data_IF_054771473218
#
_entry.id   IF_054771473218
#
_cell.length_a   1.000
_cell.length_b   1.000
_cell.length_c   1.000
_cell.angle_alpha   90.00
_cell.angle_beta   90.00
_cell.angle_gamma   90.00
#
_symmetry.space_group_name_H-M   'P 1'
#
loop_
_entity.id
_entity.type
_entity.pdbx_description
1 polymer ?
#
# COMPACT_ATOMS: atom_id res chain seq x y z
N UNK A 1 5.05 -24.07 -3.47
CA UNK A 1 5.48 -22.43 -1.95
C UNK A 1 6.27 -21.78 -3.05
N UNK A 2 6.26 -20.90 -3.16
CA UNK A 2 7.18 -19.89 -3.53
C UNK A 2 8.19 -19.65 -2.67
N UNK A 3 9.23 -20.38 -2.75
CA UNK A 3 10.68 -19.82 -1.94
C UNK A 3 11.29 -18.60 -2.19
N UNK A 4 11.13 -17.86 -0.33
CA UNK A 4 11.82 -16.96 -0.22
C UNK A 4 12.89 -16.58 -0.87
N UNK A 5 13.53 -16.58 -1.79
CA UNK A 5 14.87 -16.55 -2.19
C UNK A 5 15.92 -15.91 -1.25
N UNK A 6 17.32 -16.26 -1.02
CA UNK A 6 18.07 -15.45 -0.06
C UNK A 6 18.71 -13.93 -0.88
N UNK A 7 18.59 -12.61 -0.62
CA UNK A 7 18.99 -11.40 -0.89
C UNK A 7 19.98 -10.55 0.46
N UNK A 8 21.12 -11.32 -0.18
CA UNK A 8 22.15 -10.22 0.30
C UNK A 8 22.69 -9.09 -0.24
N UNK A 9 22.17 -7.80 -0.15
CA UNK A 9 22.57 -6.87 -0.37
C UNK A 9 24.11 -6.54 -0.57
N UNK A 10 24.95 -6.54 0.32
CA UNK A 10 26.17 -5.95 0.23
C UNK A 10 27.18 -7.40 -0.88
N UNK A 11 26.69 -8.56 -1.35
CA UNK A 11 26.89 -9.17 -2.40
C UNK A 11 27.12 -8.56 -4.04
N UNK A 12 25.98 -7.89 -3.77
CA UNK A 12 25.53 -7.78 -5.25
C UNK A 12 25.21 -6.41 -5.99
N UNK A 13 25.63 -5.68 -4.72
CA UNK A 13 24.98 -3.49 -4.30
C UNK A 13 25.94 -3.13 -5.68
N UNK A 14 26.95 -3.52 -6.31
CA UNK A 14 27.11 -2.83 -7.56
C UNK A 14 26.49 -3.10 -8.38
N UNK A 15 26.02 -4.59 -8.69
CA UNK A 15 24.87 -5.20 -9.85
C UNK A 15 23.19 -4.34 -9.65
N UNK A 16 23.42 -4.09 -8.49
CA UNK A 16 22.14 -3.55 -7.94
C UNK A 16 21.85 -2.42 -8.38
N UNK A 17 23.29 -1.39 -8.08
CA UNK A 17 22.77 0.20 -8.98
C UNK A 17 23.60 0.25 -10.56
N UNK A 18 23.85 -0.67 -10.66
CA UNK A 18 23.86 -1.33 -12.33
C UNK A 18 22.08 -0.98 -13.16
N UNK A 19 21.68 -2.11 -12.28
CA UNK A 19 20.34 -2.10 -12.88
C UNK A 19 19.32 -0.66 -12.25
N UNK A 20 19.58 -0.93 -11.12
CA UNK A 20 18.77 1.00 -10.91
C UNK A 20 19.14 1.95 -12.00
N UNK A 21 19.92 1.87 -12.08
CA UNK A 21 20.85 3.55 -13.05
C UNK A 21 20.28 2.86 -14.61
N UNK A 22 20.03 1.53 -15.39
CA UNK A 22 19.91 1.37 -16.42
C UNK A 22 18.04 1.23 -16.29
N UNK A 23 17.25 1.18 -15.47
CA UNK A 23 16.08 1.83 -15.20
C UNK A 23 15.62 2.95 -14.56
N UNK A 24 16.64 3.50 -14.43
CA UNK A 24 16.37 5.11 -14.71
C UNK A 24 16.33 5.65 -16.02
N UNK A 25 17.16 5.03 -17.16
CA UNK A 25 17.03 5.34 -18.47
C UNK A 25 16.00 5.10 -19.24
N UNK A 26 15.13 4.04 -19.01
CA UNK A 26 14.17 3.60 -19.68
C UNK A 26 12.82 4.15 -18.91
N UNK A 27 12.98 4.69 -17.64
CA UNK A 27 11.66 5.23 -17.49
C UNK A 27 12.04 6.46 -17.26
N UNK A 28 13.10 7.14 -17.88
CA UNK A 28 12.90 8.44 -17.99
C UNK A 28 12.54 8.64 -19.52
N UNK A 29 12.73 7.96 -20.07
CA UNK A 29 12.16 7.70 -21.43
C UNK A 29 10.61 7.62 -21.72
N UNK A 30 10.59 6.67 -20.77
CA UNK A 30 8.86 6.95 -20.53
C UNK A 30 8.47 8.18 -19.65
N UNK A 31 8.73 8.35 -18.60
CA UNK A 31 8.02 9.46 -18.33
C UNK A 31 8.13 10.89 -19.23
N UNK A 32 9.11 10.72 -20.17
CA UNK A 32 9.20 11.70 -21.43
C UNK A 32 8.17 11.59 -22.17
N UNK A 33 7.79 10.39 -22.60
CA UNK A 33 6.67 9.74 -23.56
C UNK A 33 4.87 9.60 -23.22
N UNK A 34 5.28 9.41 -21.95
CA UNK A 34 3.75 9.22 -21.36
C UNK A 34 3.11 10.38 -21.03
N UNK A 35 1.61 10.46 -20.80
CA UNK A 35 1.00 11.30 -20.44
C UNK A 35 0.98 11.69 -18.59
N UNK A 36 0.95 12.46 -18.22
CA UNK A 36 1.01 12.42 -16.88
C UNK A 36 -0.30 12.14 -16.00
N UNK A 37 0.00 10.57 -15.45
CA UNK A 37 -0.36 10.07 -14.56
C UNK A 37 -0.30 10.46 -12.96
N UNK A 38 -1.88 10.81 -12.24
CA UNK A 38 -1.38 10.83 -10.99
C UNK A 38 -0.50 10.69 -9.90
N UNK A 39 0.24 11.11 -9.31
CA UNK A 39 1.64 10.52 -8.14
C UNK A 39 2.58 9.62 -9.41
N UNK A 40 2.68 10.34 -10.26
CA UNK A 40 3.80 10.01 -11.58
C UNK A 40 3.77 8.30 -11.83
N UNK A 41 2.46 7.95 -11.81
CA UNK A 41 2.23 6.44 -11.62
C UNK A 41 2.59 5.95 -13.22
N UNK A 42 2.15 7.12 -14.50
CA UNK A 42 2.88 6.86 -16.15
C UNK A 42 4.24 6.32 -15.89
N UNK A 43 5.05 6.66 -15.16
CA UNK A 43 6.85 6.05 -15.39
C UNK A 43 6.74 4.76 -14.57
N UNK A 44 5.95 3.60 -13.89
CA UNK A 44 6.70 2.69 -13.23
C UNK A 44 6.51 1.94 -13.84
N UNK A 45 7.08 0.56 -13.51
CA UNK A 45 7.88 -0.66 -14.48
C UNK A 45 6.95 -1.66 -13.15
N UNK A 46 5.85 -2.89 -13.95
CA UNK A 46 5.34 -3.90 -13.49
C UNK A 46 5.96 -5.44 -13.15
N UNK A 47 6.03 -5.90 -12.41
CA UNK A 47 6.62 -7.45 -12.11
C UNK A 47 5.60 -8.44 -12.93
N UNK A 48 6.47 -9.41 -14.07
CA UNK A 48 5.88 -10.35 -14.21
C UNK A 48 6.41 -11.77 -14.14
N UNK A 49 6.42 -12.69 -14.85
CA UNK A 49 6.98 -13.89 -14.62
C UNK A 49 8.38 -13.93 -14.70
N UNK A 50 9.05 -13.17 -16.26
CA UNK A 50 10.11 -13.14 -16.80
C UNK A 50 11.22 -11.98 -15.92
N UNK A 51 10.28 -10.68 -15.65
CA UNK A 51 11.17 -9.46 -15.34
C UNK A 51 10.18 -8.47 -15.09
N UNK A 52 10.86 -7.60 -15.46
CA UNK A 52 10.05 -5.93 -14.99
C UNK A 52 9.77 -5.65 -16.75
N UNK A 53 8.44 -5.05 -16.51
CA UNK A 53 7.36 -4.53 -18.43
C UNK A 53 7.17 -3.30 -18.05
N UNK A 54 7.48 -2.41 -18.67
CA UNK A 54 6.38 -0.73 -19.03
C UNK A 54 4.81 -1.29 -19.25
N UNK A 55 3.82 -0.71 -18.97
CA UNK A 55 2.66 -0.59 -20.05
C UNK A 55 3.30 0.44 -21.10
N UNK A 56 3.04 -0.02 -22.19
CA UNK A 56 2.87 0.69 -23.45
C UNK A 56 2.63 2.04 -23.62
N UNK A 57 4.14 2.64 -24.02
CA UNK A 57 4.72 3.74 -24.28
C UNK A 57 3.84 4.65 -25.47
N UNK A 58 3.52 5.71 -25.65
CA UNK A 58 2.76 6.37 -26.66
C UNK A 58 4.22 7.05 -27.91
N UNK A 59 4.73 6.39 -28.27
CA UNK A 59 5.56 7.09 -28.84
C UNK A 59 5.72 5.91 -30.27
N UNK A 60 5.89 6.73 -31.65
CA UNK A 60 5.82 6.26 -32.56
C UNK A 60 4.80 5.10 -32.69
N UNK A 61 4.82 4.02 -33.03
CA UNK A 61 3.67 2.62 -32.78
C UNK A 61 2.84 2.80 -31.50
N UNK A 62 3.47 3.47 -30.80
CA UNK A 62 3.51 2.42 -29.01
C UNK A 62 4.77 1.51 -29.20
N UNK A 63 5.32 1.57 -27.45
CA UNK A 63 6.45 0.81 -27.44
C UNK A 63 6.35 0.05 -25.91
N UNK A 64 6.24 -1.24 -25.71
CA UNK A 64 6.81 -1.74 -24.98
C UNK A 64 8.15 -2.01 -24.42
N UNK A 65 8.84 -2.12 -23.16
CA UNK A 65 10.02 -1.75 -22.65
C UNK A 65 10.18 -3.18 -21.41
N UNK A 66 10.67 -3.98 -21.98
CA UNK A 66 10.59 -5.57 -21.10
C UNK A 66 12.54 -5.46 -20.56
N UNK A 67 12.50 -5.60 -19.19
CA UNK A 67 14.13 -5.97 -18.66
C UNK A 67 13.59 -7.54 -18.71
N UNK A 68 13.91 -8.63 -19.37
CA UNK A 68 13.99 -9.78 -18.90
C UNK A 68 15.04 -10.14 -18.32
N UNK A 69 14.28 -10.73 -16.87
CA UNK A 69 15.58 -11.14 -15.82
C UNK A 69 16.02 -12.17 -15.83
N UNK A 70 15.44 -13.12 -16.94
CA UNK A 70 15.77 -14.51 -16.87
C UNK A 70 16.68 -14.95 -17.97
N UNK A 71 16.22 -14.18 -19.26
CA UNK A 71 17.37 -14.24 -20.54
C UNK A 71 18.18 -13.36 -20.28
N UNK A 72 18.48 -12.21 -19.40
CA UNK A 72 19.08 -11.17 -19.38
C UNK A 72 19.09 -10.15 -20.50
N UNK A 73 18.14 -10.00 -21.02
CA UNK A 73 18.04 -8.84 -22.14
C UNK A 73 16.98 -7.77 -21.82
N UNK A 74 17.04 -6.21 -22.28
CA UNK A 74 16.30 -5.52 -22.14
C UNK A 74 15.90 -5.97 -23.88
N UNK A 75 14.45 -5.76 -23.75
CA UNK A 75 13.59 -6.04 -24.99
C UNK A 75 12.63 -5.10 -25.38
N UNK A 76 12.39 -4.30 -26.12
CA UNK A 76 11.70 -3.61 -27.07
C UNK A 76 10.25 -4.14 -28.00
N UNK A 77 8.98 -3.94 -27.90
CA UNK A 77 8.21 -4.66 -28.64
C UNK A 77 7.61 -3.06 -29.10
N UNK A 78 7.40 -2.76 -30.48
CA UNK A 78 6.44 -1.81 -30.86
C UNK A 78 5.39 -2.37 -31.46
N UNK A 79 4.00 -1.54 -31.59
CA UNK A 79 2.45 -1.74 -31.78
C UNK A 79 2.34 -2.59 -33.05
N UNK A 80 3.40 -2.95 -33.71
CA UNK A 80 3.10 -3.65 -34.92
C UNK A 80 3.64 -5.02 -35.09
N UNK A 81 4.43 -5.04 -33.67
CA UNK A 81 5.26 -6.98 -33.67
C UNK A 81 6.55 -6.90 -33.61
N UNK A 82 7.30 -5.29 -34.28
CA UNK A 82 8.44 -6.07 -34.20
C UNK A 82 8.88 -5.57 -32.97
N UNK A 83 10.37 -6.55 -32.98
CA UNK A 83 10.89 -6.57 -31.61
C UNK A 83 12.85 -6.15 -31.71
N UNK A 84 12.96 -5.63 -31.06
CA UNK A 84 14.39 -5.26 -30.89
C UNK A 84 14.83 -5.41 -29.51
N UNK A 85 16.03 -6.17 -29.03
CA UNK A 85 16.87 -6.41 -27.69
C UNK A 85 18.09 -6.18 -28.01
N UNK A 86 18.81 -6.00 -26.76
CA UNK A 86 20.11 -5.88 -26.61
C UNK A 86 20.45 -7.00 -25.26
N UNK A 87 21.53 -7.95 -24.91
CA UNK A 87 21.56 -8.18 -23.93
C UNK A 87 21.68 -7.69 -22.66
N UNK A 88 21.66 -7.83 -21.32
CA UNK A 88 22.47 -7.16 -19.90
C UNK A 88 23.60 -7.98 -19.91
N UNK A 89 24.14 -7.56 -19.15
CA UNK A 89 25.91 -8.17 -19.03
C UNK A 89 26.63 -7.17 -18.22
N UNK A 90 27.90 -6.96 -17.95
CA UNK A 90 29.25 -6.45 -17.40
C UNK A 90 28.98 -5.37 -18.33
N UNK A 91 28.44 -3.77 -18.28
CA UNK A 91 28.44 -2.84 -18.76
C UNK A 91 28.59 -1.70 -18.53
N UNK A 92 29.08 -0.19 -19.03
CA UNK A 92 28.79 1.12 -18.57
C UNK A 92 27.88 1.47 -18.77
N UNK A 93 26.81 2.38 -18.05
CA UNK A 93 26.19 2.86 -18.05
C UNK A 93 25.79 3.86 -19.25
N UNK A 94 26.77 4.84 -19.76
CA UNK A 94 26.96 5.02 -21.07
C UNK A 94 26.75 4.03 -21.97
N UNK A 95 27.41 3.06 -22.26
CA UNK A 95 27.06 1.97 -23.07
C UNK A 95 25.70 1.58 -23.24
N UNK A 96 24.74 1.27 -21.82
CA UNK A 96 23.29 0.78 -21.52
C UNK A 96 22.66 1.67 -22.36
N UNK A 97 23.00 3.32 -21.64
CA UNK A 97 22.39 4.56 -22.93
C UNK A 97 22.36 4.60 -24.31
N UNK A 98 23.72 3.93 -24.67
CA UNK A 98 23.56 4.61 -25.94
C UNK A 98 23.22 3.06 -26.97
N UNK A 99 22.52 1.85 -26.57
CA UNK A 99 21.87 0.54 -26.77
C UNK A 99 20.98 0.64 -26.41
N UNK A 100 20.48 1.41 -25.86
CA UNK A 100 19.19 1.62 -25.62
C UNK A 100 18.41 2.81 -26.12
N UNK A 101 19.03 3.95 -26.30
CA UNK A 101 18.50 4.74 -27.37
C UNK A 101 18.39 4.42 -29.00
N UNK A 102 19.52 3.64 -29.12
CA UNK A 102 19.36 2.54 -30.55
C UNK A 102 18.24 2.02 -30.58
N UNK A 103 18.19 1.05 -29.72
CA UNK A 103 16.62 0.17 -29.44
C UNK A 103 15.85 0.85 -30.16
N UNK A 104 15.36 1.92 -29.19
CA UNK A 104 13.94 2.78 -29.06
C UNK A 104 14.43 3.36 -30.45
N UNK A 105 14.76 3.99 -31.19
CA UNK A 105 15.10 4.49 -32.89
C UNK A 105 14.69 3.22 -34.20
N UNK A 106 15.06 2.00 -33.46
CA UNK A 106 15.14 0.85 -34.23
C UNK A 106 13.42 0.85 -34.07
N UNK A 107 12.80 0.93 -33.38
CA UNK A 107 11.67 0.14 -32.92
C UNK A 107 10.50 1.49 -33.46
N UNK A 108 11.08 2.69 -34.11
CA UNK A 108 10.30 3.65 -34.93
C UNK A 108 9.98 5.12 -33.38
N UNK A 109 10.21 4.55 -32.63
CA UNK A 109 10.15 5.90 -31.08
C UNK A 109 11.16 6.66 -31.39
N UNK A 110 10.96 7.92 -30.92
CA UNK A 110 12.06 8.84 -30.54
C UNK A 110 12.73 9.44 -29.17
N UNK A 111 14.20 8.84 -29.37
CA UNK A 111 14.73 8.12 -28.16
C UNK A 111 15.02 9.52 -27.21
N UNK A 112 13.99 10.57 -27.08
CA UNK A 112 14.43 11.92 -25.95
C UNK A 112 13.96 12.23 -24.93
N UNK A 113 14.65 12.22 -24.04
CA UNK A 113 14.22 12.33 -22.52
C UNK A 113 15.49 13.05 -21.83
N UNK A 114 15.16 13.98 -20.30
CA UNK A 114 16.62 13.93 -19.71
C UNK A 114 17.53 13.37 -18.93
N UNK A 115 18.94 13.02 -19.25
CA UNK A 115 19.79 12.43 -19.29
C UNK A 115 20.87 12.42 -17.67
N UNK A 116 20.06 13.12 -17.08
CA UNK A 116 20.60 13.06 -15.34
C UNK A 116 19.68 12.42 -14.62
N UNK A 117 20.44 11.31 -13.85
CA UNK A 117 19.97 10.81 -13.28
C UNK A 117 19.23 11.33 -11.90
N UNK A 118 18.18 10.76 -11.53
CA UNK A 118 16.99 11.22 -9.93
C UNK A 118 17.74 10.64 -8.94
N UNK A 119 17.10 10.80 -7.80
CA UNK A 119 17.47 10.24 -6.37
C UNK A 119 18.50 9.57 -6.16
N UNK A 120 19.39 10.01 -6.78
CA UNK A 120 20.85 9.36 -6.35
C UNK A 120 22.09 10.17 -6.34
N UNK A 121 22.70 10.65 -5.10
CA UNK A 121 23.35 11.56 -4.65
C UNK A 121 24.86 11.70 -5.76
N UNK A 122 24.98 12.86 -6.00
CA UNK A 122 26.16 13.29 -7.10
C UNK A 122 25.90 12.83 -8.38
N UNK A 123 24.85 12.69 -9.14
CA UNK A 123 24.51 12.35 -10.46
C UNK A 123 25.45 12.46 -11.64
N UNK A 124 26.01 11.36 -12.15
CA UNK A 124 26.94 11.53 -13.15
C UNK A 124 25.59 11.30 -14.30
N UNK A 125 25.77 12.28 -15.48
CA UNK A 125 25.10 11.95 -16.72
C UNK A 125 25.03 10.84 -17.20
N UNK A 126 24.15 10.11 -17.77
CA UNK A 126 24.09 9.17 -17.90
C UNK A 126 25.15 8.45 -19.37
N UNK A 127 25.16 9.35 -20.60
CA UNK A 127 25.93 9.01 -20.81
C UNK A 127 28.01 9.49 -21.04
N UNK A 128 28.02 10.00 -19.85
CA UNK A 128 29.26 10.08 -19.55
C UNK A 128 29.51 9.57 -18.24
N UNK A 129 28.72 8.41 -17.60
CA UNK A 129 29.11 7.68 -16.90
C UNK A 129 29.66 6.08 -17.42
N UNK A 130 30.84 6.29 -17.73
CA UNK A 130 31.95 5.20 -18.17
C UNK A 130 32.37 4.35 -17.07
N UNK A 131 32.34 4.19 -16.14
CA UNK A 131 32.36 3.23 -14.91
C UNK A 131 31.71 2.15 -14.96
N UNK A 132 33.26 1.04 -15.61
CA UNK A 132 32.83 -0.41 -15.12
C UNK A 132 32.26 -0.83 -14.23
N UNK A 133 31.07 -1.18 -14.71
CA UNK A 133 29.75 -2.14 -13.56
C UNK A 133 29.85 -3.72 -13.77
N UNK A 134 29.99 -4.64 -12.86
CA UNK A 134 29.78 -5.57 -12.94
C UNK A 134 28.53 -5.97 -12.76
N UNK A 135 27.90 -7.37 -13.60
CA UNK A 135 26.76 -7.71 -13.16
C UNK A 135 26.61 -9.41 -13.23
N UNK A 136 26.13 -9.33 -11.81
CA UNK A 136 25.66 -11.41 -11.60
C UNK A 136 23.77 -11.43 -11.76
N UNK A 137 24.01 -12.22 -12.83
CA UNK A 137 23.55 -12.85 -13.44
C UNK A 137 22.38 -13.88 -12.25
N UNK A 138 22.86 -14.39 -11.46
CA UNK A 138 22.18 -15.12 -10.25
C UNK A 138 21.80 -13.89 -8.99
N UNK A 139 22.18 -12.82 -8.98
CA UNK A 139 21.42 -12.17 -7.90
C UNK A 139 20.62 -11.57 -8.58
N UNK A 140 20.59 -11.03 -9.96
CA UNK A 140 19.40 -10.64 -10.35
C UNK A 140 18.17 -11.78 -10.48
N UNK A 141 18.45 -12.88 -10.90
CA UNK A 141 17.08 -13.95 -10.69
C UNK A 141 16.83 -13.94 -9.15
N UNK A 142 17.63 -14.09 -8.15
CA UNK A 142 17.16 -14.04 -7.05
C UNK A 142 16.61 -13.02 -6.30
N UNK A 143 16.83 -11.78 -7.07
CA UNK A 143 16.03 -9.77 -6.89
C UNK A 143 14.66 -10.32 -7.79
N UNK A 144 14.35 -11.02 -8.64
CA UNK A 144 13.38 -11.01 -9.32
C UNK A 144 12.66 -12.03 -8.59
N UNK A 145 12.67 -13.53 -8.51
CA UNK A 145 12.32 -13.78 -7.89
C UNK A 145 11.82 -13.78 -6.24
N UNK A 146 12.48 -12.82 -5.18
CA UNK A 146 11.65 -11.94 -4.34
C UNK A 146 10.63 -10.97 -4.61
N UNK A 147 10.93 -10.39 -5.72
CA UNK A 147 9.86 -9.06 -6.32
C UNK A 147 8.47 -9.95 -6.97
N UNK A 148 8.29 -11.23 -7.35
CA UNK A 148 7.49 -11.80 -7.64
C UNK A 148 6.85 -12.74 -6.18
N UNK A 149 7.67 -13.15 -5.32
CA UNK A 149 7.07 -13.54 -4.07
C UNK A 149 6.39 -12.23 -3.23
N UNK A 150 7.01 -10.68 -3.43
CA UNK A 150 6.48 -9.87 -2.60
C UNK A 150 5.10 -9.55 -3.24
N UNK A 151 5.22 -9.25 -4.79
CA UNK A 151 3.88 -8.71 -5.67
C UNK A 151 2.77 -9.77 -5.40
N UNK A 152 3.16 -10.66 -4.91
CA UNK A 152 1.95 -11.57 -4.50
C UNK A 152 1.26 -11.29 -3.34
N UNK A 153 2.08 -10.72 -2.21
CA UNK A 153 1.67 -10.16 -0.61
C UNK A 153 1.07 -9.19 -1.00
N UNK A 154 1.83 -8.36 -1.81
CA UNK A 154 0.99 -7.00 -1.90
C UNK A 154 -0.27 -6.58 -2.62
N UNK A 155 -0.25 -7.69 -3.78
CA UNK A 155 -1.78 -7.51 -4.72
C UNK A 155 -2.82 -8.30 -3.75
N UNK A 156 -2.57 -9.50 -2.71
CA UNK A 156 -3.25 -10.10 -1.69
C UNK A 156 -3.87 -8.78 -0.88
N UNK A 157 -2.82 -7.41 -0.60
CA UNK A 157 -3.13 -6.80 0.77
C UNK A 157 -4.04 -6.22 0.01
N UNK A 158 -3.36 -5.32 -1.05
CA UNK A 158 -4.47 -4.84 -2.30
C UNK A 158 -5.92 -4.51 -2.76
N UNK A 159 -6.24 -6.53 -1.98
CA UNK A 159 -7.66 -6.62 -2.07
C UNK A 159 -8.33 -5.96 -1.04
N UNK A 160 -7.88 -5.59 0.27
CA UNK A 160 -8.74 -6.06 1.34
C UNK A 160 -9.38 -3.56 1.13
N UNK A 161 -9.08 -3.17 0.52
CA UNK A 161 -9.11 -1.54 0.19
C UNK A 161 -10.33 -1.30 -0.90
N UNK A 162 -11.17 -0.56 -0.89
CA UNK A 162 -12.62 -0.34 -1.23
C UNK A 162 -11.85 1.41 -2.31
N UNK A 163 -10.72 1.94 -1.65
CA UNK A 163 -10.80 3.42 -1.45
C UNK A 163 -9.77 3.67 -3.09
N UNK A 164 -9.08 4.52 -3.36
CA UNK A 164 -8.30 4.71 -4.24
C UNK A 164 -6.61 3.99 -3.60
N UNK A 165 -6.20 3.64 -4.40
CA UNK A 165 -4.87 2.70 -4.34
C UNK A 165 -3.93 2.64 -5.38
N UNK A 166 -2.66 2.65 -5.54
CA UNK A 166 -1.75 2.57 -6.43
C UNK A 166 -1.92 0.96 -7.00
N UNK A 167 -1.49 0.54 -8.19
CA UNK A 167 -0.59 -0.33 -8.75
C UNK A 167 -0.06 -0.47 -7.68
N UNK A 168 0.40 -2.15 -7.95
CA UNK A 168 2.00 -2.68 -7.16
C UNK A 168 2.67 -2.31 -8.47
N UNK A 169 3.66 -1.63 -7.94
CA UNK A 169 4.89 -1.40 -8.82
C UNK A 169 5.98 -0.41 -8.20
N UNK A 170 7.01 -0.32 -9.97
CA UNK A 170 8.27 -0.45 -9.28
C UNK A 170 8.39 0.91 -9.59
N UNK A 171 8.79 1.91 -8.69
CA UNK A 171 9.33 3.45 -8.98
C UNK A 171 10.84 3.16 -9.33
N UNK A 172 11.38 3.39 -10.58
CA UNK A 172 12.91 3.25 -10.79
C UNK A 172 13.98 4.16 -10.61
N UNK A 173 13.21 5.61 -10.01
CA UNK A 173 13.99 7.02 -8.82
C UNK A 173 14.48 6.12 -7.82
N UNK A 174 13.58 5.55 -6.90
CA UNK A 174 14.42 5.22 -6.13
C UNK A 174 14.66 3.78 -5.76
N UNK A 175 14.14 2.91 -7.08
CA UNK A 175 14.60 1.53 -6.99
C UNK A 175 13.52 0.76 -5.68
N UNK A 176 12.29 1.16 -5.57
CA UNK A 176 11.21 0.43 -4.93
C UNK A 176 10.32 -0.38 -5.61
N UNK A 177 9.71 -1.35 -5.28
CA UNK A 177 8.33 -1.84 -5.20
C UNK A 177 7.66 -1.02 -4.33
N UNK A 178 6.57 -0.40 -4.85
CA UNK A 178 5.67 0.78 -3.87
C UNK A 178 3.70 0.15 -4.15
N UNK A 179 3.35 0.08 -2.90
CA UNK A 179 1.72 0.17 -3.20
C UNK A 179 1.51 1.41 -1.99
N UNK A 180 0.57 2.21 -2.65
CA UNK A 180 -0.27 3.04 -2.06
C UNK A 180 -1.49 3.26 -1.60
N UNK A 181 -1.96 3.51 -0.39
CA UNK A 181 -3.37 3.60 -0.30
C UNK A 181 -4.02 5.02 -0.04
N UNK A 182 -4.99 5.49 -0.04
CA UNK A 182 -5.37 6.99 -0.08
C UNK A 182 -6.82 7.26 0.63
N UNK A 183 -6.66 7.85 2.10
CA UNK A 183 -7.74 7.79 2.68
C UNK A 183 -8.87 8.90 2.00
N UNK A 184 -8.49 9.58 0.31
CA UNK A 184 -9.42 10.37 -0.02
C UNK A 184 -9.84 11.69 -0.02
N UNK A 185 -8.78 12.17 1.68
CA UNK A 185 -8.71 13.31 2.01
C UNK A 185 -7.25 14.41 0.91
N UNK A 186 -7.48 15.68 1.15
CA UNK A 186 -6.13 16.66 0.76
C UNK A 186 -5.19 16.16 1.88
N UNK A 187 -3.67 16.42 1.73
CA UNK A 187 -2.69 16.59 2.25
C UNK A 187 -2.23 17.90 2.42
N UNK A 188 -1.32 18.26 3.20
CA UNK A 188 -0.74 19.28 3.43
C UNK A 188 0.11 19.61 2.14
N UNK A 189 0.68 20.56 1.05
CA UNK A 189 1.98 20.67 0.26
C UNK A 189 2.79 20.15 0.99
N UNK A 190 3.63 19.12 -0.13
CA UNK A 190 5.16 18.48 0.20
C UNK A 190 5.92 19.28 0.71
N UNK A 191 7.19 18.94 1.62
CA UNK A 191 7.89 19.98 1.71
C UNK A 191 9.30 19.99 0.64
N UNK A 192 9.47 19.26 -0.24
CA UNK A 192 9.94 19.02 -1.30
C UNK A 192 11.58 18.37 -0.44
N UNK A 193 12.54 18.65 -1.33
CA UNK A 193 14.14 18.56 -0.77
C UNK A 193 14.61 17.24 -1.55
N UNK A 194 13.52 16.07 -1.93
CA UNK A 194 14.36 15.12 -2.67
C UNK A 194 15.25 14.69 -3.47
N UNK A 195 16.81 14.54 -2.95
CA UNK A 195 17.49 14.79 -3.72
C UNK A 195 18.04 14.34 -5.26
N UNK A 196 18.06 15.60 -5.75
CA UNK A 196 17.71 15.60 -7.93
C UNK A 196 16.19 14.92 -8.48
N UNK A 197 15.49 15.29 -7.47
CA UNK A 197 14.18 14.99 -8.11
C UNK A 197 13.19 17.07 -8.02
N UNK A 198 12.65 17.46 -8.79
CA UNK A 198 12.05 18.45 -8.72
C UNK A 198 11.36 18.39 -7.68
N UNK A 199 10.68 19.48 -7.01
CA UNK A 199 10.07 19.02 -6.03
C UNK A 199 8.44 19.58 -5.96
N UNK A 200 7.78 20.02 -7.33
CA UNK A 200 6.59 19.68 -7.93
C UNK A 200 6.22 18.55 -8.14
N UNK A 201 7.31 17.37 -8.37
CA UNK A 201 6.77 15.80 -8.80
C UNK A 201 6.42 15.65 -7.23
N UNK A 202 7.39 15.78 -6.25
CA UNK A 202 6.89 15.20 -5.01
C UNK A 202 5.68 16.01 -4.34
N UNK A 203 5.55 17.34 -4.34
CA UNK A 203 4.59 17.84 -4.35
C UNK A 203 3.34 17.57 -4.81
N UNK A 204 3.09 16.93 -6.66
CA UNK A 204 1.93 16.50 -6.66
C UNK A 204 1.57 15.07 -6.16
N UNK A 205 2.95 14.33 -6.14
CA UNK A 205 2.85 12.63 -5.71
C UNK A 205 2.44 12.55 -4.12
N UNK A 206 2.14 13.82 -3.38
CA UNK A 206 1.99 13.60 -1.75
C UNK A 206 0.45 14.78 -1.87
N UNK A 207 0.28 15.16 -2.80
CA UNK A 207 -1.10 16.07 -3.01
C UNK A 207 -2.80 15.59 -1.82
N UNK A 208 -2.81 14.65 -1.41
CA UNK A 208 -3.57 13.57 -0.65
C UNK A 208 -2.91 12.72 0.69
N UNK A 209 -3.65 12.85 1.47
CA UNK A 209 -3.23 12.01 2.60
C UNK A 209 -3.24 10.35 1.87
N UNK A 210 -1.71 9.71 2.98
CA UNK A 210 -1.62 8.24 2.11
C UNK A 210 -1.22 7.70 3.17
N UNK A 211 -1.00 5.98 2.79
CA UNK A 211 -0.62 4.95 3.75
C UNK A 211 0.41 4.16 2.81
N UNK A 212 1.45 4.54 2.54
CA UNK A 212 2.68 3.98 1.66
C UNK A 212 3.73 2.74 2.20
N UNK A 213 3.56 1.19 1.60
CA UNK A 213 4.16 0.54 1.76
C UNK A 213 4.99 -0.09 0.86
N UNK A 214 6.54 -0.46 0.73
CA UNK A 214 7.40 -0.89 -0.11
C UNK A 214 8.56 -1.92 0.46
N UNK A 215 9.28 -2.24 -1.00
CA UNK A 215 10.17 -2.83 -0.72
C UNK A 215 11.41 -2.31 -1.30
N UNK A 216 12.83 -2.27 -0.64
CA UNK A 216 13.97 -1.82 -1.41
C UNK A 216 14.75 -3.06 -1.32
N UNK A 217 15.53 -3.25 -2.58
CA UNK A 217 16.90 -3.88 -2.17
C UNK A 217 17.73 -4.36 -1.40
N UNK A 218 17.89 -2.64 -0.46
CA UNK A 218 19.05 -2.19 -0.12
C UNK A 218 19.51 -0.71 -0.89
N UNK A 219 20.18 -0.13 -0.10
CA UNK A 219 20.35 1.52 -1.02
C UNK A 219 19.06 1.90 0.06
N UNK A 220 19.26 3.60 -0.20
CA UNK A 220 18.95 4.57 0.23
C UNK A 220 18.77 4.37 1.70
N UNK A 221 20.15 4.84 2.31
CA UNK A 221 20.33 4.97 3.82
C UNK A 221 20.38 3.60 4.56
N UNK A 222 20.02 2.23 4.04
CA UNK A 222 19.90 1.18 4.70
C UNK A 222 21.34 -0.30 3.77
N UNK A 223 21.63 -0.87 4.51
CA UNK A 223 22.73 -1.97 3.97
C UNK A 223 22.14 -2.98 3.58
N UNK A 224 20.88 -3.52 3.88
CA UNK A 224 20.01 -4.44 3.94
C UNK A 224 18.81 -4.79 2.83
N UNK A 225 17.93 -5.51 2.53
CA UNK A 225 17.08 -5.31 1.93
C UNK A 225 15.96 -5.17 2.88
N UNK A 226 15.03 -4.69 2.75
CA UNK A 226 13.75 -4.18 3.81
C UNK A 226 12.59 -3.73 3.00
N UNK A 227 11.70 -4.06 3.96
CA UNK A 227 10.28 -3.80 3.48
C UNK A 227 10.13 -2.00 4.31
N UNK A 228 9.28 -1.37 3.92
CA UNK A 228 8.91 -0.03 4.16
C UNK A 228 7.73 0.56 4.60
N UNK A 229 7.13 1.17 5.54
CA UNK A 229 6.01 1.43 5.84
C UNK A 229 5.94 3.15 6.11
N UNK A 230 4.98 4.29 5.37
CA UNK A 230 5.07 5.63 6.42
C UNK A 230 3.77 5.94 5.27
N UNK A 231 3.35 7.43 6.63
CA UNK A 231 2.07 7.83 5.99
C UNK A 231 2.13 9.30 5.54
N UNK A 232 1.64 10.19 4.89
CA UNK A 232 1.91 11.33 4.88
C UNK A 232 0.02 12.23 4.68
N UNK A 233 0.38 13.06 5.13
CA UNK A 233 0.85 13.61 6.81
C UNK A 233 1.06 12.20 7.56
N UNK A 234 2.24 12.54 8.29
CA UNK A 234 2.53 11.63 9.55
C UNK A 234 1.36 11.84 10.94
N UNK A 235 0.57 11.12 10.63
CA UNK A 235 -0.61 11.48 12.22
C UNK A 235 0.31 11.48 13.18
N UNK A 236 -0.71 12.32 14.07
CA UNK A 236 0.15 12.17 15.40
C UNK A 236 0.06 11.18 16.36
N UNK A 237 1.32 10.26 16.69
CA UNK A 237 1.30 9.54 17.48
C UNK A 237 1.67 8.21 16.02
N UNK A 238 1.81 8.45 15.05
CA UNK A 238 1.93 7.34 13.78
C UNK A 238 3.81 6.77 14.26
N UNK A 239 4.89 7.74 14.51
CA UNK A 239 6.57 6.92 14.88
C UNK A 239 5.99 6.01 16.03
N UNK A 240 5.39 5.97 17.11
CA UNK A 240 5.05 5.43 18.52
C UNK A 240 4.18 3.95 18.22
N UNK A 241 3.27 3.76 17.21
CA UNK A 241 2.39 2.92 17.02
C UNK A 241 3.10 1.49 16.86
N UNK A 242 2.33 0.50 17.89
CA UNK A 242 2.46 -0.99 18.24
C UNK A 242 2.68 -1.31 16.57
N UNK A 243 3.45 -2.08 16.00
CA UNK A 243 3.73 -2.68 14.98
C UNK A 243 3.80 -4.09 15.30
N UNK A 244 3.63 -4.81 13.91
CA UNK A 244 3.82 -6.20 13.57
C UNK A 244 4.79 -6.33 12.90
N UNK A 245 5.25 -7.63 12.61
CA UNK A 245 5.62 -8.53 13.73
C UNK A 245 6.55 -7.60 14.58
N UNK A 246 7.32 -8.64 15.86
CA UNK A 246 8.09 -7.81 16.75
C UNK A 246 9.43 -7.60 16.25
N UNK A 247 9.92 -7.70 15.04
CA UNK A 247 10.88 -7.29 14.39
C UNK A 247 10.57 -6.36 13.69
N UNK A 248 10.04 -5.78 13.11
CA UNK A 248 9.53 -4.59 12.49
C UNK A 248 9.69 -3.16 13.91
N UNK A 249 10.30 -2.11 13.37
CA UNK A 249 10.97 -1.15 14.27
C UNK A 249 10.71 0.06 13.20
N UNK A 250 11.36 1.70 13.88
CA UNK A 250 10.67 2.47 13.57
C UNK A 250 11.94 3.28 13.31
N UNK A 251 12.04 3.50 12.26
CA UNK A 251 13.83 3.95 11.58
C UNK A 251 13.76 5.62 11.60
N UNK A 252 14.57 6.32 12.73
CA UNK A 252 14.85 7.75 12.96
C UNK A 252 15.19 8.36 11.98
N UNK A 253 15.99 8.02 10.69
CA UNK A 253 16.60 8.73 10.10
C UNK A 253 15.65 8.63 8.58
N UNK A 254 15.27 7.37 8.36
CA UNK A 254 14.57 7.67 7.18
C UNK A 254 12.92 8.07 7.49
N UNK A 255 12.53 7.97 8.89
CA UNK A 255 11.26 8.43 9.33
C UNK A 255 9.98 7.32 8.71
N UNK A 256 10.09 6.40 8.79
CA UNK A 256 9.30 5.23 8.21
C UNK A 256 9.68 3.92 9.23
N UNK A 257 8.69 2.97 9.26
CA UNK A 257 8.86 1.63 10.17
C UNK A 257 9.38 0.90 8.93
N UNK A 258 10.62 0.28 9.76
CA UNK A 258 10.75 -1.10 8.90
C UNK A 258 10.61 -2.13 9.44
N UNK A 259 10.63 -3.44 8.08
CA UNK A 259 10.73 -4.80 8.35
C UNK A 259 11.64 -5.21 7.60
N UNK A 260 12.66 -5.85 8.11
CA UNK A 260 13.97 -6.39 7.76
C UNK A 260 13.67 -7.70 6.85
N UNK A 261 14.19 -8.04 5.24
CA UNK A 261 13.82 -9.09 4.66
C UNK A 261 14.10 -9.99 5.12
N UNK A 262 14.92 -10.65 5.76
CA UNK A 262 15.97 -11.93 6.40
C UNK A 262 14.83 -12.13 7.36
N UNK A 263 14.02 -10.97 8.35
CA UNK A 263 13.22 -11.47 9.17
C UNK A 263 11.79 -11.98 8.79
N UNK A 264 11.59 -11.65 7.42
CA UNK A 264 10.62 -12.22 6.75
C UNK A 264 10.70 -13.48 5.95
N UNK A 265 11.78 -14.10 5.65
CA UNK A 265 12.95 -14.81 4.98
C UNK A 265 12.22 -15.89 6.18
N UNK A 266 13.34 -15.68 6.96
CA UNK A 266 13.11 -17.19 8.04
C UNK A 266 12.37 -16.72 9.28
N UNK A 267 10.97 -16.26 9.12
CA UNK A 267 9.65 -16.45 10.00
C UNK A 267 9.18 -17.82 9.37
N UNK A 268 7.90 -18.67 9.97
CA UNK A 268 7.44 -19.27 9.76
C UNK A 268 6.29 -19.62 8.89
N UNK A 269 5.82 -18.36 8.36
CA UNK A 269 5.29 -18.20 7.30
C UNK A 269 5.49 -16.78 6.71
N UNK A 270 6.85 -16.64 6.05
CA UNK A 270 7.16 -15.57 4.96
C UNK A 270 5.85 -14.63 4.57
N UNK A 271 5.02 -15.04 4.25
CA UNK A 271 3.60 -14.53 3.43
C UNK A 271 2.63 -13.57 4.56
N UNK A 272 2.49 -14.94 5.38
CA UNK A 272 1.75 -13.71 6.69
C UNK A 272 2.56 -13.23 7.48
N UNK A 273 3.75 -13.15 8.23
CA UNK A 273 4.85 -11.91 8.12
C UNK A 273 4.53 -11.03 7.74
N UNK A 274 4.96 -10.87 6.49
CA UNK A 274 4.78 -9.52 5.23
C UNK A 274 3.91 -9.23 5.82
N UNK A 275 2.38 -9.65 5.95
CA UNK A 275 0.89 -9.50 5.48
C UNK A 275 0.78 -8.83 7.13
N UNK A 276 0.89 -9.40 8.10
CA UNK A 276 0.84 -8.42 9.51
C UNK A 276 1.47 -7.30 9.77
N UNK A 277 2.99 -6.63 8.87
CA UNK A 277 3.52 -5.76 8.50
C UNK A 277 2.75 -5.22 7.97
N UNK A 278 2.23 -5.31 6.83
CA UNK A 278 1.34 -4.50 5.90
C UNK A 278 -0.26 -3.59 6.60
N UNK A 279 -0.28 -4.65 7.22
CA UNK A 279 -1.90 -4.57 7.90
C UNK A 279 -1.59 -4.01 9.05
N UNK A 280 -0.59 -3.58 10.24
CA UNK A 280 -0.42 -3.38 11.60
C UNK A 280 -0.34 -2.03 11.31
N UNK A 281 0.76 -1.40 10.03
CA UNK A 281 1.41 -0.20 10.00
C UNK A 281 0.26 0.56 8.94
N UNK A 282 -0.59 -0.11 8.51
CA UNK A 282 -1.93 0.47 7.58
C UNK A 282 -2.43 1.03 8.75
N UNK A 283 -3.22 -0.03 9.61
CA UNK A 283 -3.82 0.75 10.83
C UNK A 283 -3.79 1.13 11.57
N UNK A 284 -2.35 1.64 12.32
CA UNK A 284 -1.33 2.60 12.59
C UNK A 284 -1.96 3.98 11.77
N UNK A 285 -1.93 3.87 10.59
CA UNK A 285 -2.00 4.92 9.69
C UNK A 285 -3.40 5.41 9.66
N UNK A 286 -4.43 4.53 9.61
CA UNK A 286 -5.64 5.30 9.66
C UNK A 286 -6.46 5.02 10.52
N UNK A 287 -6.39 4.53 11.69
CA UNK A 287 -7.25 5.12 13.35
C UNK A 287 -6.36 6.13 13.47
N UNK A 288 -5.06 6.21 13.63
CA UNK A 288 -4.44 7.75 13.94
C UNK A 288 -4.78 8.65 13.30
N UNK A 289 -4.77 8.34 11.96
CA UNK A 289 -5.63 9.50 11.07
C UNK A 289 -7.03 9.21 10.74
N UNK A 290 -7.85 8.89 11.75
CA UNK A 290 -9.16 9.00 11.22
C UNK A 290 -9.88 8.63 10.19
N UNK A 291 -9.29 7.79 9.69
CA UNK A 291 -9.57 7.33 7.96
C UNK A 291 -10.66 6.75 8.34
N UNK A 292 -11.93 7.03 7.59
CA UNK A 292 -13.33 6.34 6.91
C UNK A 292 -13.58 4.91 6.39
N UNK A 293 -12.94 4.01 7.55
CA UNK A 293 -12.18 2.84 7.42
C UNK A 293 -13.41 1.57 6.98
N UNK A 294 -14.50 2.09 7.79
CA UNK A 294 -15.95 1.28 7.03
C UNK A 294 -16.13 1.77 5.54
N UNK A 295 -15.78 2.79 5.32
CA UNK A 295 -15.89 2.93 3.09
C UNK A 295 -14.73 2.49 2.81
N UNK A 296 -13.86 2.38 3.34
CA UNK A 296 -13.00 2.36 2.65
C UNK A 296 -12.15 1.03 2.57
N UNK A 297 -12.68 0.08 3.65
CA UNK A 297 -11.93 -1.57 3.81
C UNK A 297 -12.68 -2.40 3.29
N UNK A 298 -12.61 -3.54 3.19
CA UNK A 298 -13.56 -5.09 3.11
C UNK A 298 -12.44 -5.89 3.58
N UNK A 299 -13.36 -7.33 3.19
CA UNK A 299 -12.78 -8.44 3.81
C UNK A 299 -11.47 -8.86 2.56
N UNK A 300 -10.51 -9.05 2.97
CA UNK A 300 -9.57 -10.17 1.57
C UNK A 300 -10.03 -10.76 0.86
N UNK A 301 -9.76 -10.43 -0.78
CA UNK A 301 -10.17 -10.84 -1.45
C UNK A 301 -9.87 -12.42 -1.49
N UNK A 302 -11.12 -13.33 -1.62
CA UNK A 302 -10.56 -15.29 -2.33
C UNK A 302 -10.91 -14.99 -3.66
N UNK A 303 -10.47 -16.25 -3.83
CA UNK A 303 -10.79 -16.56 -5.50
C UNK A 303 -12.31 -17.19 -6.02
N UNK A 304 -12.56 -16.58 -6.74
CA UNK A 304 -13.92 -16.54 -7.10
C UNK A 304 -15.21 -16.34 -6.12
N UNK A 305 -14.65 -15.34 -5.80
CA UNK A 305 -15.79 -15.16 -4.76
C UNK A 305 -15.91 -13.29 -4.46
N UNK A 306 -17.09 -13.28 -5.34
CA UNK A 306 -16.84 -11.79 -5.44
C UNK A 306 -17.94 -11.39 -3.66
N UNK A 307 -17.30 -9.96 -3.79
CA UNK A 307 -17.87 -9.23 -2.40
C UNK A 307 -19.40 -9.03 -2.83
N UNK A 308 -20.01 -8.94 -1.86
CA UNK A 308 -21.23 -8.11 -1.42
C UNK A 308 -21.53 -6.95 -1.86
N UNK A 309 -21.95 -6.34 -2.82
CA UNK A 309 -22.65 -5.13 -2.85
C UNK A 309 -22.94 -4.22 -1.67
N UNK A 310 -22.65 -2.95 -1.06
CA UNK A 310 -23.22 -2.46 -0.24
C UNK A 310 -24.39 -1.70 0.04
N UNK A 311 -24.93 -1.96 -1.73
CA UNK A 311 -26.38 -1.89 -1.42
C UNK A 311 -27.28 -2.73 -1.67
N UNK A 312 -26.46 -3.73 -1.75
CA UNK A 312 -27.62 -5.18 -1.49
C UNK A 312 -27.26 -5.68 0.10
N UNK A 313 -26.43 -5.06 0.74
CA UNK A 313 -26.06 -5.13 2.12
C UNK A 313 -27.30 -4.01 3.03
N UNK A 314 -27.97 -3.06 2.38
CA UNK A 314 -29.10 -2.27 2.81
C UNK A 314 -30.14 -2.71 2.40
N UNK A 315 -30.68 -3.18 1.27
CA UNK A 315 -31.39 -3.73 1.11
C UNK A 315 -32.22 -5.40 1.28
N UNK A 316 -31.13 -6.06 1.89
CA UNK A 316 -31.05 -7.28 2.73
C UNK A 316 -31.42 -6.25 3.85
N UNK A 317 -32.92 -6.10 4.40
CA UNK A 317 -33.19 -5.93 6.15
C UNK A 317 -32.79 -7.60 6.47
N UNK A 318 -31.83 -7.84 7.28
CA UNK A 318 -30.89 -9.16 7.50
C UNK A 318 -32.08 -10.11 7.69
N UNK A 319 -32.33 -10.87 6.99
CA UNK A 319 -32.77 -12.32 7.44
C UNK A 319 -31.77 -12.85 8.50
N UNK A 320 -32.16 -12.58 10.00
CA UNK A 320 -31.25 -12.59 11.00
C UNK A 320 -30.50 -14.35 10.90
N UNK A 321 -29.07 -14.46 10.36
CA UNK A 321 -28.28 -15.06 10.82
C UNK A 321 -28.45 -15.25 12.68
N UNK A 322 -28.68 -16.42 13.33
CA UNK A 322 -29.33 -16.31 14.47
C UNK A 322 -28.29 -15.67 15.80
N UNK A 323 -27.35 -15.52 15.30
CA UNK A 323 -26.80 -14.31 16.12
C UNK A 323 -27.48 -13.15 16.55
N UNK A 324 -28.19 -13.17 17.76
CA UNK A 324 -28.96 -12.23 18.09
C UNK A 324 -27.86 -10.82 19.15
N UNK A 325 -28.09 -9.90 18.92
CA UNK A 325 -27.49 -9.23 20.00
C UNK A 325 -28.68 -9.16 21.54
N UNK A 326 -27.76 -9.23 22.23
CA UNK A 326 -28.64 -9.79 23.88
C UNK A 326 -28.53 -8.57 24.87
N UNK A 327 -28.89 -7.81 25.09
CA UNK A 327 -29.25 -6.92 26.37
C UNK A 327 -29.52 -7.86 27.60
N UNK A 328 -28.00 -7.35 28.26
CA UNK A 328 -28.55 -7.68 29.89
C UNK A 328 -28.27 -6.37 30.17
N UNK A 329 -29.69 -6.93 31.45
CA UNK A 329 -29.92 -5.53 32.36
C UNK A 329 -29.83 -5.20 33.70
N UNK A 330 -29.34 -4.25 34.40
CA UNK A 330 -29.45 -4.15 35.68
C UNK A 330 -29.81 -3.03 36.35
N UNK A 331 -30.20 -2.95 37.49
CA UNK A 331 -30.62 -1.70 38.01
C UNK A 331 -30.14 0.01 37.56
N UNK A 332 -29.28 -0.29 37.36
CA UNK A 332 -28.28 1.20 36.82
C UNK A 332 -27.20 1.28 35.80
N UNK A 333 -27.11 -0.09 35.30
CA UNK A 333 -25.96 -0.30 34.28
C UNK A 333 -26.64 -1.40 33.47
N UNK A 334 -26.82 -1.72 32.21
CA UNK A 334 -27.05 -2.84 31.45
C UNK A 334 -25.64 -2.69 30.08
N UNK A 335 -25.51 -3.99 29.68
CA UNK A 335 -24.87 -4.06 28.48
C UNK A 335 -25.24 -4.89 26.98
N UNK A 336 -25.13 -4.60 25.90
CA UNK A 336 -25.56 -4.67 24.83
C UNK A 336 -24.25 -5.80 24.48
N UNK A 337 -24.57 -7.05 24.16
CA UNK A 337 -23.26 -8.26 23.82
C UNK A 337 -23.67 -9.00 22.87
N UNK A 338 -22.64 -9.18 21.93
CA UNK A 338 -23.03 -10.09 20.37
C UNK A 338 -21.79 -11.08 20.43
N UNK A 339 -21.83 -12.17 20.18
CA UNK A 339 -20.86 -13.23 19.76
C UNK A 339 -21.22 -13.77 18.94
N UNK A 340 -20.23 -13.64 17.45
CA UNK A 340 -19.81 -13.98 16.21
C UNK A 340 -18.68 -15.06 16.38
N UNK A 341 -18.54 -16.53 15.64
CA UNK A 341 -17.87 -16.91 15.31
C UNK A 341 -17.13 -17.63 16.84
N UNK A 342 -17.86 -17.53 17.76
CA UNK A 342 -17.02 -17.60 19.44
C UNK A 342 -16.26 -16.22 19.87
N UNK A 343 -16.28 -15.11 19.52
CA UNK A 343 -15.91 -14.41 20.00
C UNK A 343 -16.56 -13.20 20.25
N UNK A 344 -16.59 -12.53 21.11
CA UNK A 344 -17.85 -11.54 22.12
C UNK A 344 -17.10 -10.35 22.06
N UNK A 345 -18.29 -9.06 21.38
CA UNK A 345 -18.16 -7.82 21.02
C UNK A 345 -19.46 -7.28 22.16
N UNK A 346 -18.78 -5.89 23.07
CA UNK A 346 -19.82 -5.41 24.20
C UNK A 346 -20.02 -4.15 23.68
N UNK A 347 -21.11 -3.80 24.33
CA UNK A 347 -21.25 -2.12 23.94
C UNK A 347 -21.98 -1.60 26.04
N UNK A 348 -21.89 -0.77 26.67
CA UNK A 348 -22.11 -0.97 27.74
C UNK A 348 -22.82 0.51 28.08
N UNK A 349 -24.02 0.55 28.72
CA UNK A 349 -24.52 1.66 29.36
C UNK A 349 -24.59 1.79 30.78
N UNK A 350 -25.13 3.24 31.52
CA UNK A 350 -25.40 3.74 32.63
C UNK A 350 -26.92 3.85 32.45
N UNK A 351 -27.85 4.08 33.93
CA UNK A 351 -29.00 4.67 33.46
C UNK A 351 -29.10 5.96 34.26
N UNK A 352 -29.02 7.10 33.55
CA UNK A 352 -29.12 8.77 34.18
C UNK A 352 -30.25 9.01 34.54
N UNK A 353 -31.56 8.32 34.30
CA UNK A 353 -33.12 8.45 34.75
C UNK A 353 -34.04 7.13 34.22
N UNK A 354 -34.84 6.81 34.76
CA UNK A 354 -36.33 6.34 34.12
C UNK A 354 -36.42 6.70 32.08
N UNK A 355 -36.02 7.49 32.01
CA UNK A 355 -36.25 8.43 30.53
C UNK A 355 -34.77 8.31 30.12
N UNK A 356 -33.56 7.78 30.49
CA UNK A 356 -32.11 8.41 29.97
C UNK A 356 -31.06 7.57 30.02
N UNK A 357 -30.22 7.06 28.90
CA UNK A 357 -29.30 6.26 29.38
C UNK A 357 -28.18 6.83 28.45
N UNK A 358 -27.16 6.94 29.58
CA UNK A 358 -25.61 7.28 28.53
C UNK A 358 -24.98 5.93 28.36
N UNK A 359 -24.80 5.87 26.89
CA UNK A 359 -23.58 4.73 26.50
C UNK A 359 -22.02 5.58 26.40
N UNK A 360 -20.99 4.62 27.41
CA UNK A 360 -20.07 5.20 28.15
C UNK A 360 -19.02 3.84 27.39
N UNK A 361 -19.25 3.00 26.93
CA UNK A 361 -18.11 2.25 26.17
C UNK A 361 -18.64 1.10 25.52
N UNK A 362 -17.99 0.99 24.35
CA UNK A 362 -18.00 0.17 22.90
C UNK A 362 -16.21 -0.85 22.47
N UNK A 363 -16.49 -2.23 22.87
CA UNK A 363 -15.39 -2.98 22.68
C UNK A 363 -15.85 -3.71 21.54
N UNK A 364 -14.79 -4.31 20.32
CA UNK A 364 -15.06 -4.86 19.20
C UNK A 364 -13.61 -5.54 19.44
N UNK A 365 -13.51 -6.38 19.08
CA UNK A 365 -11.90 -7.44 19.37
C UNK A 365 -11.72 -7.03 17.87
N UNK A 366 -10.51 -7.54 17.76
CA UNK A 366 -9.58 -7.33 16.68
C UNK A 366 -10.29 -8.27 15.46
N UNK A 367 -10.59 -9.44 15.75
CA UNK A 367 -11.05 -10.00 15.18
C UNK A 367 -12.12 -10.46 14.41
N UNK A 368 -13.38 -9.11 15.17
CA UNK A 368 -14.38 -8.76 14.79
C UNK A 368 -14.73 -7.65 13.61
N UNK A 369 -13.22 -6.66 13.78
CA UNK A 369 -13.56 -5.57 13.05
C UNK A 369 -13.64 -5.41 11.37
N UNK A 370 -14.15 -4.51 11.09
CA UNK A 370 -14.52 -4.61 9.66
C UNK A 370 -15.97 -5.37 9.36
N UNK A 371 -16.53 -6.11 10.39
CA UNK A 371 -17.81 -6.58 10.32
C UNK A 371 -19.02 -5.97 10.32
N UNK A 372 -18.71 -4.66 10.74
CA UNK A 372 -19.88 -3.80 11.60
C UNK A 372 -20.33 -4.10 12.85
N UNK A 373 -19.85 -5.00 13.71
CA UNK A 373 -20.14 -5.53 15.01
C UNK A 373 -20.81 -4.90 15.96
N UNK A 374 -19.73 -3.67 15.94
CA UNK A 374 -20.16 -2.04 16.69
C UNK A 374 -21.37 -1.63 16.18
N UNK A 375 -21.40 -0.97 15.12
CA UNK A 375 -22.87 -0.87 14.60
C UNK A 375 -23.87 -1.51 15.10
N UNK A 376 -24.02 -2.73 14.91
CA UNK A 376 -25.34 -3.49 15.71
C UNK A 376 -25.52 -3.65 16.66
N UNK A 377 -24.33 -3.41 17.77
CA UNK A 377 -24.81 -3.02 19.09
C UNK A 377 -25.31 -1.66 19.25
N UNK A 378 -25.00 -0.94 18.35
CA UNK A 378 -25.50 0.83 18.98
C UNK A 378 -27.10 0.52 17.70
N UNK A 379 -27.22 -0.01 16.85
CA UNK A 379 -28.33 0.03 16.32
C UNK A 379 -29.46 -0.74 17.32
N UNK A 380 -29.18 -1.73 17.99
CA UNK A 380 -29.81 -2.47 18.87
C UNK A 380 -30.28 -1.56 20.16
N UNK A 381 -29.45 -0.47 20.75
CA UNK A 381 -29.46 0.17 21.74
C UNK A 381 -30.57 1.78 21.05
N UNK A 382 -30.52 1.86 20.29
CA UNK A 382 -31.38 2.98 19.09
C UNK A 382 -32.77 2.21 19.31
N UNK A 383 -33.16 1.06 18.31
CA UNK A 383 -34.28 0.35 18.61
C UNK A 383 -35.22 0.28 19.94
N UNK A 384 -34.46 -0.30 21.22
CA UNK A 384 -34.56 -0.89 22.21
C UNK A 384 -35.47 1.08 23.16
N UNK A 385 -34.31 2.20 22.63
CA UNK A 385 -34.43 4.16 23.14
C UNK A 385 -35.89 4.05 22.81
N UNK A 386 -36.24 3.73 21.37
CA UNK A 386 -37.08 4.09 20.58
C UNK A 386 -38.72 3.15 20.93
N UNK A 387 -38.74 1.80 21.59
CA UNK A 387 -39.52 0.99 22.19
C UNK A 387 -39.49 1.14 23.38
N UNK A 388 -38.45 1.64 24.51
CA UNK A 388 -38.86 1.70 26.12
C UNK A 388 -38.93 3.38 26.37
N UNK A 389 -39.10 4.29 25.18
CA UNK A 389 -39.12 5.98 25.20
C UNK A 389 -38.02 6.62 25.96
N UNK A 390 -36.82 6.02 25.91
CA UNK A 390 -36.17 6.13 26.60
C UNK A 390 -34.52 7.05 25.74
N UNK A 391 -34.47 8.42 26.53
CA UNK A 391 -33.65 9.17 25.21
C UNK A 391 -31.74 8.56 25.65
N UNK A 392 -31.44 8.35 24.68
CA UNK A 392 -29.69 8.78 24.81
C UNK A 392 -28.52 9.81 24.51
N UNK A 393 -27.83 9.70 25.52
CA UNK A 393 -26.36 10.30 25.44
C UNK A 393 -24.96 9.62 24.93
N UNK A 394 -24.53 10.02 23.95
CA UNK A 394 -23.61 9.00 23.55
C UNK A 394 -22.48 9.27 23.84
N UNK A 395 -21.36 9.19 24.97
CA UNK A 395 -20.71 9.46 25.61
C UNK A 395 -19.08 8.50 24.78
N UNK A 396 -19.66 7.11 24.62
CA UNK A 396 -18.42 6.55 24.00
C UNK A 396 -18.44 7.41 22.70
N UNK A 397 -16.83 7.80 22.37
CA UNK A 397 -16.33 8.15 21.07
C UNK A 397 -17.07 7.49 19.74
N UNK A 398 -16.69 6.39 19.67
CA UNK A 398 -17.27 5.04 18.45
C UNK A 398 -18.63 5.43 18.50
N UNK A 399 -19.68 5.12 19.49
CA UNK A 399 -21.18 5.18 20.03
C UNK A 399 -21.76 6.66 19.04
N UNK A 400 -21.14 7.53 19.34
CA UNK A 400 -20.92 9.13 18.99
C UNK A 400 -20.79 9.25 17.71
N UNK A 401 -19.88 8.46 16.93
CA UNK A 401 -19.32 8.49 15.48
C UNK A 401 -20.45 8.09 14.88
N UNK A 402 -20.68 6.77 14.99
CA UNK A 402 -22.12 6.13 14.58
C UNK A 402 -23.02 6.69 14.72
N UNK A 403 -23.56 7.26 16.06
CA UNK A 403 -25.01 7.92 15.62
C UNK A 403 -24.88 9.30 14.17
N UNK A 404 -23.71 9.87 14.57
CA UNK A 404 -23.50 11.12 14.06
C UNK A 404 -23.39 10.45 12.07
N UNK A 405 -23.34 9.21 11.93
CA UNK A 405 -23.05 9.03 10.82
C UNK A 405 -24.54 8.51 10.28
N UNK A 406 -25.30 8.69 10.87
CA UNK A 406 -26.98 7.94 10.99
C UNK A 406 -27.94 9.51 11.53
N UNK A 407 -28.08 9.89 10.22
CA UNK A 407 -29.13 11.06 10.63
C UNK A 407 -30.73 10.76 11.03
N UNK A 408 -30.81 9.13 10.40
CA UNK A 408 -32.44 8.92 11.38
C UNK A 408 -31.93 8.14 12.79
N UNK A 409 -30.93 8.57 13.41
CA UNK A 409 -30.82 7.66 15.12
C UNK A 409 -31.10 8.52 15.94
N UNK A 410 -31.24 10.01 14.97
CA UNK A 410 -31.01 11.28 16.24
C UNK A 410 -31.86 11.77 16.94
N UNK A 411 -33.20 11.13 16.78
CA UNK A 411 -34.54 10.82 17.62
C UNK A 411 -34.56 10.84 18.41
N UNK A 412 -33.61 9.62 19.05
CA UNK A 412 -33.76 9.20 20.59
C UNK A 412 -32.82 9.55 21.31
N UNK A 413 -31.70 10.91 20.87
CA UNK A 413 -30.93 11.51 21.31
C UNK A 413 -31.09 12.87 22.77
N UNK A 414 -30.71 12.53 23.77
CA UNK A 414 -31.39 14.13 24.51
C UNK A 414 -30.63 15.28 24.04
N UNK A 415 -31.62 15.74 23.98
CA UNK A 415 -30.88 17.86 23.41
C UNK A 415 -30.48 18.51 23.91
#
# INVERSE_FOLDING_TARGET
MTKWPDLDYLSWRETCSALHLYLQVAGKYRLAHTPWLNHSWNATFYVTPIGLVSSPIPDGPGIEILFDLREHKVVGTCGNGRRESFDLGPMTVAEFHARFVQLISDLGGTPTFNKQPNEVPNPVPFAEDDRDRPYDREAVQRFHQALIAIDKVFNRFRTSFLGKSSPVHLFWGSFDLALTRFSGRRAPLHPGGIPSLPDDVAQEAYDREVSSAGFWPGGNGIDYPAFYAYAYPAPAGYRAASVQPDAAFWHEGLSEFIFPYDAVQSAADPDEALMAFLVSTYEAAADLGRWDRDLLECAHGKPRQVRTPDAALITSTPSVGDEKVEREDGPSKGRYRLVVDGVEAEMTYSRASDGLIIIDHTEVPAALRGRKVGERLVREAIEDARRDGVEIIPLCPFAKAQIGRHSEWQDVLRR
#
